data_IF_834932748304
#
_entry.id   IF_834932748304
#
_cell.length_a   1.000
_cell.length_b   1.000
_cell.length_c   1.000
_cell.angle_alpha   90.00
_cell.angle_beta   90.00
_cell.angle_gamma   90.00
#
_symmetry.space_group_name_H-M   'P 1'
#
loop_
_entity.id
_entity.type
_entity.pdbx_description
1 polymer ?
#
# COMPACT_ATOMS: atom_id res chain seq x y z
N UNK A 1 -34.37 -48.70 27.55
CA UNK A 1 -33.09 -48.28 28.32
C UNK A 1 -32.87 -47.35 27.87
N UNK A 2 -33.44 -46.48 28.37
CA UNK A 2 -32.71 -44.95 27.83
C UNK A 2 -31.11 -44.86 28.01
N UNK A 3 -30.64 -43.82 26.70
CA UNK A 3 -29.59 -42.78 27.29
C UNK A 3 -29.22 -41.85 25.95
N UNK A 4 -29.66 -41.00 25.86
CA UNK A 4 -29.54 -39.73 25.23
C UNK A 4 -27.79 -39.51 25.18
N UNK A 5 -27.72 -39.07 24.52
CA UNK A 5 -26.75 -37.84 24.30
C UNK A 5 -26.87 -37.29 23.18
N UNK A 6 -27.64 -35.88 22.94
CA UNK A 6 -27.61 -34.52 22.08
C UNK A 6 -25.88 -33.77 22.12
N UNK A 7 -25.37 -33.46 21.63
CA UNK A 7 -25.23 -32.24 21.50
C UNK A 7 -23.79 -31.29 20.30
N UNK A 8 -23.87 -30.43 19.98
CA UNK A 8 -23.21 -30.01 19.69
C UNK A 8 -23.07 -29.41 18.01
N UNK A 9 -23.86 -28.80 17.47
CA UNK A 9 -23.71 -27.31 16.83
C UNK A 9 -22.45 -26.97 15.72
N UNK A 10 -22.96 -26.93 14.42
CA UNK A 10 -22.97 -25.84 13.41
C UNK A 10 -21.46 -24.86 14.01
N UNK A 11 -20.54 -25.02 12.79
CA UNK A 11 -19.55 -23.95 12.98
C UNK A 11 -19.94 -23.48 11.01
N UNK A 12 -21.19 -22.88 10.88
CA UNK A 12 -21.27 -21.31 9.98
C UNK A 12 -20.25 -20.42 10.24
N UNK A 13 -19.04 -20.50 9.66
CA UNK A 13 -18.02 -19.50 9.83
C UNK A 13 -19.33 -18.43 8.68
N UNK A 14 -19.86 -18.00 9.36
CA UNK A 14 -20.20 -16.82 8.99
C UNK A 14 -19.05 -15.76 10.09
N UNK A 15 -18.07 -15.52 9.69
CA UNK A 15 -17.19 -14.93 10.31
C UNK A 15 -17.51 -13.49 9.52
N UNK A 16 -18.29 -12.30 9.66
CA UNK A 16 -18.33 -11.21 8.99
C UNK A 16 -16.78 -10.52 9.55
N UNK A 17 -16.38 -9.85 8.87
CA UNK A 17 -14.51 -9.42 9.44
C UNK A 17 -15.50 -8.13 10.22
N UNK A 18 -15.04 -7.47 11.35
CA UNK A 18 -15.40 -6.45 11.92
C UNK A 18 -15.76 -5.24 10.81
N UNK A 19 -16.40 -4.75 11.02
CA UNK A 19 -16.22 -3.20 10.28
C UNK A 19 -15.06 -2.39 10.66
N UNK A 20 -13.87 -2.73 9.37
CA UNK A 20 -13.00 -1.68 9.60
C UNK A 20 -12.75 -0.49 8.97
N UNK A 21 -12.91 0.51 9.92
CA UNK A 21 -12.99 1.59 9.24
C UNK A 21 -11.64 1.85 8.23
N UNK A 22 -11.81 2.48 6.78
CA UNK A 22 -11.43 2.82 5.75
C UNK A 22 -9.94 3.02 6.14
N UNK A 23 -9.89 4.23 6.68
CA UNK A 23 -8.44 4.93 7.85
C UNK A 23 -7.95 3.39 8.14
N UNK A 24 -8.56 2.33 9.02
CA UNK A 24 -7.58 1.56 9.41
C UNK A 24 -6.95 0.42 8.59
N UNK A 25 -7.95 0.57 7.30
CA UNK A 25 -7.47 -0.47 6.15
C UNK A 25 -6.38 0.00 5.35
N UNK A 26 -6.13 1.26 5.17
CA UNK A 26 -5.31 2.26 4.55
C UNK A 26 -4.09 2.14 5.68
N UNK A 27 -4.44 2.45 6.66
CA UNK A 27 -3.09 2.10 7.82
C UNK A 27 -2.34 0.79 7.89
N UNK A 28 -3.37 -0.47 7.95
CA UNK A 28 -2.99 -1.82 7.69
C UNK A 28 -2.10 -2.00 6.36
N UNK A 29 -2.76 -1.72 4.94
CA UNK A 29 -1.64 -2.19 4.23
C UNK A 29 -0.59 -0.83 3.89
N UNK A 30 -0.56 -0.08 4.17
CA UNK A 30 0.54 0.88 4.40
C UNK A 30 1.90 0.42 5.62
N UNK A 31 1.62 -0.18 6.52
CA UNK A 31 2.32 -0.96 7.44
C UNK A 31 3.25 -1.92 6.44
N UNK A 32 1.73 -3.31 6.26
CA UNK A 32 2.40 -4.41 5.65
C UNK A 32 3.37 -4.37 3.99
N UNK A 33 3.02 -2.73 3.70
CA UNK A 33 4.04 -2.65 2.66
C UNK A 33 5.77 -2.42 3.37
N UNK A 34 5.48 -1.70 4.01
CA UNK A 34 6.51 -0.79 4.55
C UNK A 34 7.56 -2.28 5.12
N UNK A 35 6.88 -3.53 6.31
CA UNK A 35 7.18 -4.43 6.61
C UNK A 35 7.55 -5.49 5.47
N UNK A 36 7.11 -5.81 4.50
CA UNK A 36 7.44 -6.42 3.00
C UNK A 36 8.87 -5.69 3.21
N UNK A 37 8.77 -4.75 2.70
CA UNK A 37 10.00 -3.47 1.66
C UNK A 37 11.23 -3.77 2.53
N UNK A 38 10.72 -3.55 4.43
CA UNK A 38 11.87 -3.52 5.09
C UNK A 38 12.89 -4.89 5.24
N UNK A 39 11.79 -6.33 5.09
CA UNK A 39 12.23 -7.70 5.25
C UNK A 39 13.17 -7.81 4.04
N UNK A 40 12.81 -7.02 2.80
CA UNK A 40 13.86 -7.46 1.43
C UNK A 40 15.16 -7.11 1.98
N UNK A 41 15.31 -6.18 2.58
CA UNK A 41 16.72 -5.86 2.78
C UNK A 41 17.65 -4.95 1.56
N UNK A 42 16.92 -4.40 0.85
CA UNK A 42 17.52 -3.90 -0.85
C UNK A 42 16.88 -2.70 -0.84
N UNK A 43 16.20 -2.12 0.17
CA UNK A 43 16.32 -0.64 -0.34
C UNK A 43 16.75 -0.05 1.18
N UNK A 44 17.18 0.80 0.87
CA UNK A 44 17.87 1.92 1.97
C UNK A 44 16.81 3.00 2.94
N UNK A 45 16.45 2.69 4.08
CA UNK A 45 15.59 3.47 4.63
C UNK A 45 15.56 4.95 3.97
N UNK A 46 16.67 5.76 4.10
CA UNK A 46 16.76 7.25 3.78
C UNK A 46 16.42 7.18 2.31
N UNK A 47 16.63 6.43 1.37
CA UNK A 47 16.19 6.56 0.19
C UNK A 47 14.18 5.92 -0.18
N UNK A 48 13.68 5.25 0.99
CA UNK A 48 12.61 4.76 0.93
C UNK A 48 11.75 6.30 1.63
N UNK A 49 12.14 6.65 2.40
CA UNK A 49 11.65 8.20 2.95
C UNK A 49 11.66 9.30 2.08
N UNK A 50 12.39 9.51 1.79
CA UNK A 50 12.99 10.23 0.17
C UNK A 50 11.59 10.28 -0.89
N UNK A 51 11.51 9.34 -1.25
CA UNK A 51 10.67 8.92 -2.36
C UNK A 51 9.35 8.97 -1.87
N UNK A 52 9.03 8.18 -0.28
CA UNK A 52 7.26 8.36 -0.25
C UNK A 52 6.79 9.35 -0.02
N UNK A 53 8.07 11.00 1.02
CA UNK A 53 7.49 12.16 0.79
C UNK A 53 7.05 12.58 0.06
N UNK A 54 8.18 12.54 -0.89
CA UNK A 54 8.00 13.06 -2.44
C UNK A 54 6.24 12.63 -3.34
N UNK A 55 6.33 11.98 -2.87
CA UNK A 55 4.76 11.71 -4.17
C UNK A 55 3.78 12.53 -4.16
N UNK A 56 3.14 12.88 -2.77
CA UNK A 56 1.84 13.31 -1.98
C UNK A 56 2.03 14.53 -2.82
N UNK A 57 3.53 15.84 -2.53
CA UNK A 57 3.39 16.56 -2.67
C UNK A 57 3.33 16.86 -4.40
N UNK A 58 4.31 15.58 -5.08
CA UNK A 58 4.31 16.03 -6.69
C UNK A 58 2.66 15.92 -7.25
N UNK A 59 2.35 15.28 -6.57
CA UNK A 59 0.45 14.43 -6.71
C UNK A 59 -0.26 16.16 -6.83
N UNK A 60 0.16 16.95 -5.97
CA UNK A 60 -0.49 18.33 -5.75
C UNK A 60 -0.63 19.13 -6.55
N UNK A 61 1.34 19.18 -7.21
CA UNK A 61 1.45 20.46 -8.05
C UNK A 61 1.61 19.83 -9.71
N UNK A 62 1.45 18.63 -9.89
CA UNK A 62 1.63 18.15 -11.12
C UNK A 62 0.88 17.39 -11.86
N UNK A 63 -0.35 16.80 -10.98
CA UNK A 63 -1.87 15.96 -10.86
C UNK A 63 -1.32 14.74 -10.55
N UNK A 64 -2.15 14.13 -10.60
CA UNK A 64 -2.21 12.42 -9.89
C UNK A 64 -1.56 11.53 -11.55
N UNK A 65 -1.96 12.23 -12.74
CA UNK A 65 -1.63 11.31 -13.79
C UNK A 65 0.28 11.42 -14.12
N UNK A 66 0.48 12.61 -14.21
CA UNK A 66 2.24 13.06 -14.19
C UNK A 66 2.77 12.74 -13.13
N UNK A 67 2.23 12.51 -12.00
CA UNK A 67 3.08 12.15 -10.76
C UNK A 67 3.20 10.76 -10.65
N UNK A 68 2.36 10.08 -11.33
CA UNK A 68 2.32 8.72 -11.48
C UNK A 68 3.24 8.14 -12.62
N UNK A 69 3.21 8.32 -13.32
CA UNK A 69 3.99 8.52 -14.96
C UNK A 69 5.20 8.18 -14.65
N UNK A 70 5.72 9.44 -14.03
CA UNK A 70 6.77 9.75 -13.20
C UNK A 70 7.76 8.75 -12.28
N UNK A 71 6.81 8.27 -11.79
CA UNK A 71 7.23 7.00 -10.59
C UNK A 71 7.43 5.91 -11.56
N UNK A 72 6.34 5.55 -12.51
CA UNK A 72 6.65 4.58 -13.32
C UNK A 72 7.29 4.13 -14.42
N UNK A 73 8.21 6.06 -14.44
CA UNK A 73 9.42 5.83 -15.66
C UNK A 73 10.74 5.46 -15.15
N UNK A 74 10.90 5.58 -13.59
CA UNK A 74 11.78 5.47 -12.66
C UNK A 74 12.15 4.37 -11.89
N UNK A 75 10.98 3.62 -12.17
CA UNK A 75 10.55 2.24 -10.96
C UNK A 75 12.25 1.56 -11.56
N UNK A 76 12.47 1.15 -12.77
CA UNK A 76 13.21 0.26 -13.09
C UNK A 76 15.01 0.56 -12.94
N UNK A 77 15.18 1.95 -12.41
CA UNK A 77 15.65 3.07 -11.76
C UNK A 77 16.01 2.99 -10.33
N UNK A 78 15.12 2.73 -9.59
CA UNK A 78 15.04 3.14 -8.45
C UNK A 78 14.26 2.15 -7.04
N UNK A 79 15.00 0.97 -6.85
CA UNK A 79 14.19 0.40 -6.20
C UNK A 79 12.77 0.85 -5.50
N UNK A 80 13.55 2.01 -4.44
CA UNK A 80 12.70 2.85 -3.48
C UNK A 80 11.40 3.28 -4.63
N UNK A 81 11.70 3.79 -5.64
CA UNK A 81 10.89 4.32 -6.61
C UNK A 81 9.76 3.27 -7.12
N UNK A 82 9.90 1.95 -7.09
CA UNK A 82 9.62 0.84 -7.84
C UNK A 82 8.32 0.65 -6.62
N UNK A 83 9.02 0.61 -5.34
CA UNK A 83 8.12 0.03 -4.28
C UNK A 83 7.15 0.67 -3.81
N UNK A 84 7.21 2.15 -4.13
CA UNK A 84 6.40 3.22 -3.60
C UNK A 84 5.17 3.37 -5.42
N UNK A 85 6.02 2.87 -6.03
CA UNK A 85 4.94 2.83 -7.31
C UNK A 85 4.05 1.86 -7.45
N UNK A 86 4.53 0.19 -7.10
CA UNK A 86 3.74 -0.37 -6.54
C UNK A 86 2.71 -0.83 -5.45
N UNK A 87 3.03 0.56 -4.15
CA UNK A 87 2.26 0.57 -3.32
C UNK A 87 0.99 1.14 -3.55
N UNK A 88 0.84 1.91 -5.08
CA UNK A 88 -0.18 2.66 -5.29
C UNK A 88 -0.98 1.55 -6.35
N UNK A 89 -0.11 0.85 -7.25
CA UNK A 89 -0.68 -0.55 -7.89
C UNK A 89 -1.49 -1.35 -7.43
N UNK A 90 -1.15 -1.85 -6.40
CA UNK A 90 -1.64 -2.72 -5.43
C UNK A 90 -2.50 -2.17 -4.60
N UNK A 91 -2.90 -0.93 -3.82
CA UNK A 91 -3.64 -0.35 -3.38
C UNK A 91 -5.00 -0.41 -4.46
N UNK A 92 -4.97 0.19 -5.17
CA UNK A 92 -5.60 0.52 -6.54
C UNK A 92 -6.21 -0.41 -7.64
N UNK A 93 -5.39 -1.51 -7.50
CA UNK A 93 -5.77 -2.22 -8.87
C UNK A 93 -5.71 -3.72 -8.31
N UNK A 94 -4.85 -4.58 -6.99
CA UNK A 94 -5.06 -5.75 -6.75
C UNK A 94 -6.65 -5.77 -6.04
N UNK A 95 -6.47 -6.94 -6.13
CA UNK A 95 -7.69 -7.86 -5.21
C UNK A 95 -7.70 -7.50 -3.36
N UNK A 96 -6.74 -7.40 -2.77
CA UNK A 96 -5.68 -7.27 -1.77
C UNK A 96 -5.37 -6.31 -1.27
N UNK A 97 -5.95 -5.17 -2.40
CA UNK A 97 -5.75 -3.56 -2.08
C UNK A 97 -7.21 -3.05 -1.64
N UNK A 98 -7.79 -2.03 -2.44
CA UNK A 98 -8.97 -1.29 -1.61
C UNK A 98 -10.16 -2.09 -1.93
N UNK A 99 -9.86 -3.22 -2.87
CA UNK A 99 -11.27 -3.53 -3.34
C UNK A 99 -11.34 -5.02 -2.05
N UNK A 100 -10.78 -5.26 -1.40
CA UNK A 100 -10.45 -6.03 0.20
C UNK A 100 -11.31 -5.68 1.56
N UNK A 101 -11.61 -4.16 1.29
CA UNK A 101 -12.46 -3.67 1.87
C UNK A 101 -13.90 -3.01 1.30
N UNK A 102 -13.82 -3.01 0.02
CA UNK A 102 -14.63 -2.50 -0.75
C UNK A 102 -15.41 -3.13 -1.45
N UNK A 103 -15.07 -4.62 -2.04
CA UNK A 103 -15.67 -6.02 -2.76
C UNK A 103 -14.86 -5.11 -4.51
N UNK A 104 -14.38 -4.31 -4.64
CA UNK A 104 -14.03 -3.65 -5.90
C UNK A 104 -13.23 -2.91 -6.27
N UNK A 105 -12.00 -2.96 -7.09
CA UNK A 105 -11.27 -2.52 -7.13
C UNK A 105 -11.47 -1.14 -7.62
N UNK A 106 -10.42 -0.09 -7.28
CA UNK A 106 -10.62 1.37 -7.72
C UNK A 106 -10.87 1.61 -9.36
N UNK A 107 -9.36 0.73 -9.89
CA UNK A 107 -9.35 0.46 -11.48
C UNK A 107 -9.56 -1.29 -11.60
N UNK A 108 -10.72 -1.97 -12.12
CA UNK A 108 -10.45 -2.98 -12.53
C UNK A 108 -9.60 -3.29 -13.42
N UNK A 109 -9.04 -4.93 -13.62
CA UNK A 109 -8.08 -5.32 -14.67
C UNK A 109 -8.68 -5.91 -15.44
N UNK A 110 -8.43 -5.45 -16.65
CA UNK A 110 -9.11 -6.24 -17.95
C UNK A 110 -8.22 -6.68 -18.69
N UNK A 111 -7.16 -7.03 -18.05
CA UNK A 111 -6.31 -8.58 -18.12
C UNK A 111 -5.36 -7.87 -19.38
N UNK A 112 -5.04 -6.24 -19.07
CA UNK A 112 -3.96 -5.61 -19.85
C UNK A 112 -2.47 -6.04 -19.80
N UNK A 113 -1.61 -6.62 -20.94
CA UNK A 113 -0.30 -6.81 -20.47
C UNK A 113 0.69 -5.59 -19.98
N UNK A 114 0.27 -4.41 -19.98
CA UNK A 114 0.82 -3.32 -19.32
C UNK A 114 0.27 -2.56 -17.72
N UNK A 115 0.86 -1.70 -17.70
CA UNK A 115 0.60 -1.07 -16.33
C UNK A 115 -0.40 -0.94 -15.89
N UNK A 116 -1.26 -1.79 -14.85
CA UNK A 116 -2.77 -1.93 -14.98
C UNK A 116 -3.20 -0.22 -14.44
N UNK A 117 -2.23 0.47 -13.31
CA UNK A 117 -2.86 1.57 -12.84
C UNK A 117 -2.31 2.65 -14.07
N UNK A 118 -1.50 3.30 -14.85
CA UNK A 118 -1.44 3.99 -16.23
C UNK A 118 -2.69 3.39 -17.11
N UNK A 119 -3.29 2.18 -17.29
CA UNK A 119 -4.20 1.81 -18.15
C UNK A 119 -5.70 2.83 -17.31
N UNK A 120 -5.74 2.46 -16.33
CA UNK A 120 -6.66 3.08 -15.46
C UNK A 120 -6.82 4.47 -15.22
N UNK A 121 -5.88 4.93 -15.24
CA UNK A 121 -5.46 6.47 -15.36
C UNK A 121 -6.11 7.08 -16.68
N UNK A 122 -5.68 6.30 -17.79
CA UNK A 122 -5.91 6.81 -18.87
C UNK A 122 -7.06 6.30 -19.96
N UNK A 123 -7.62 5.54 -19.43
CA UNK A 123 -8.94 5.05 -20.07
C UNK A 123 -10.27 5.43 -19.33
N UNK A 124 -10.01 4.96 -17.76
CA UNK A 124 -11.63 4.98 -16.89
C UNK A 124 -11.98 6.75 -16.96
N UNK A 125 -13.33 6.55 -16.25
CA UNK A 125 -14.22 7.93 -16.64
C UNK A 125 -13.23 8.82 -15.63
N UNK A 126 -13.76 10.36 -15.66
CA UNK A 126 -13.48 11.37 -14.40
C UNK A 126 -13.42 11.14 -13.15
N UNK A 127 -14.63 10.36 -13.02
CA UNK A 127 -15.12 9.83 -11.80
C UNK A 127 -13.83 8.93 -10.75
N UNK A 128 -13.68 8.26 -12.04
CA UNK A 128 -12.90 6.94 -10.81
C UNK A 128 -11.61 7.50 -10.89
N UNK A 129 -11.03 8.65 -11.71
CA UNK A 129 -9.79 9.27 -11.76
C UNK A 129 -9.60 10.02 -10.38
N UNK A 130 -10.76 10.96 -10.33
CA UNK A 130 -10.50 11.78 -9.06
C UNK A 130 -10.62 10.78 -7.42
N UNK A 131 -11.52 9.43 -7.27
CA UNK A 131 -11.42 8.61 -6.64
C UNK A 131 -9.87 8.02 -6.11
N UNK A 132 -8.94 7.55 -7.43
CA UNK A 132 -8.17 7.34 -7.41
C UNK A 132 -6.87 7.88 -7.05
N UNK A 133 -7.09 9.41 -7.25
CA UNK A 133 -6.30 10.49 -6.69
C UNK A 133 -6.58 10.83 -5.22
N UNK A 134 -7.92 10.72 -4.62
CA UNK A 134 -8.26 10.81 -3.41
C UNK A 134 -7.48 9.62 -2.30
N UNK A 135 -7.85 8.53 -3.27
CA UNK A 135 -7.81 7.75 -2.54
C UNK A 135 -5.79 7.07 -2.16
N UNK A 136 -5.26 7.59 -3.39
CA UNK A 136 -3.59 7.56 -3.39
C UNK A 136 -3.19 8.46 -2.12
N UNK A 137 -3.95 9.68 -2.28
CA UNK A 137 -3.41 10.84 -1.33
C UNK A 137 -3.63 10.39 0.27
N UNK A 138 -4.87 9.68 0.61
CA UNK A 138 -5.18 8.80 2.01
C UNK A 138 -3.97 8.24 2.11
N UNK A 139 -3.89 7.24 1.30
CA UNK A 139 -3.09 5.99 1.59
C UNK A 139 -1.41 6.32 1.89
N UNK A 140 -0.78 7.18 1.07
CA UNK A 140 0.16 7.99 0.97
C UNK A 140 0.62 8.86 2.51
N UNK A 141 -0.65 9.22 2.95
CA UNK A 141 -0.32 9.76 4.43
C UNK A 141 0.04 9.07 5.13
N UNK A 142 -0.70 7.69 5.40
CA UNK A 142 -0.05 6.61 6.02
C UNK A 142 1.38 6.19 6.09
N UNK A 143 1.47 5.55 4.46
CA UNK A 143 2.86 5.91 4.67
C UNK A 143 4.00 6.37 4.98
N UNK A 144 3.72 7.82 4.74
CA UNK A 144 4.45 8.61 5.06
C UNK A 144 4.55 8.69 6.64
N UNK A 145 3.86 8.16 7.26
CA UNK A 145 4.04 8.36 8.28
C UNK A 145 5.12 7.42 9.28
N UNK A 146 4.59 6.11 8.59
CA UNK A 146 5.45 4.83 9.54
C UNK A 146 6.46 4.95 8.45
N UNK A 147 6.87 5.43 7.13
CA UNK A 147 8.56 5.39 6.97
C UNK A 147 9.31 6.60 7.58
N UNK A 148 8.32 7.83 8.08
CA UNK A 148 9.05 8.41 9.08
C UNK A 148 9.61 8.06 10.43
N UNK A 149 8.76 7.17 10.81
CA UNK A 149 9.64 6.11 12.17
C UNK A 149 10.49 5.22 11.97
N UNK A 150 10.77 5.20 11.12
CA UNK A 150 11.99 4.62 10.69
C UNK A 150 13.62 5.37 11.82
N UNK A 151 14.46 4.33 11.89
CA UNK A 151 15.99 5.14 11.92
C UNK A 151 16.33 5.97 11.32
N UNK A 152 16.77 6.93 11.02
CA UNK A 152 17.74 7.75 10.11
C UNK A 152 18.84 7.35 9.58
N UNK A 153 19.21 6.41 8.48
CA UNK A 153 20.42 5.74 7.96
C UNK A 153 21.69 5.83 8.74
N UNK A 154 22.08 6.70 9.51
CA UNK A 154 22.88 7.17 10.23
C UNK A 154 22.59 7.05 11.96
N UNK A 155 21.46 6.99 12.29
CA UNK A 155 21.25 6.52 14.17
C UNK A 155 21.31 5.25 14.11
N UNK A 156 22.14 4.28 13.55
CA UNK A 156 22.71 2.91 14.11
C UNK A 156 23.70 3.58 15.27
N UNK A 157 23.46 2.92 16.53
CA UNK A 157 23.92 3.39 18.03
C UNK A 157 25.54 2.58 17.86
N UNK A 158 26.44 3.93 17.04
CA UNK A 158 27.99 3.14 17.53
C UNK A 158 27.76 2.80 19.64
N UNK A 159 27.82 1.35 19.38
CA UNK A 159 28.35 0.65 20.83
C UNK A 159 29.71 1.03 20.76
N UNK A 160 29.32 1.63 22.46
CA UNK A 160 30.69 2.27 22.43
C UNK A 160 31.55 0.95 23.52
N UNK A 161 31.21 -0.25 23.93
CA UNK A 161 31.07 -1.26 24.49
C UNK A 161 32.30 -2.15 23.81
N UNK A 162 33.24 -2.09 22.84
CA UNK A 162 33.81 -2.95 22.44
C UNK A 162 35.63 -2.22 22.96
N UNK A 163 36.03 -2.31 23.84
CA UNK A 163 37.16 -2.25 24.39
C UNK A 163 37.54 -3.34 25.41
N UNK A 164 37.69 -4.53 25.09
CA UNK A 164 38.71 -5.15 26.29
C UNK A 164 39.92 -5.56 25.30
#
# INVERSE_FOLDING_TARGET
MSSTTERTAARGRAGGAPFQLMEQARAAYALGWLEDVMQSGRIPAGDLKRWTRRLPAMIQVNGFGQAVAFYYSRRQKWSAVEAVYDLLDGWLCAPDGYAQVTGSPVYPTDGHQGSRLLHGITRQPQQRYRHAQAESQALLRWAKKFVEALPRGDDEPSDPGSRQ
#
